data_IF_794187650324
#
_entry.id   IF_794187650324
#
_cell.length_a   1.000
_cell.length_b   1.000
_cell.length_c   1.000
_cell.angle_alpha   90.00
_cell.angle_beta   90.00
_cell.angle_gamma   90.00
#
_symmetry.space_group_name_H-M   'P 1'
#
loop_
_entity.id
_entity.type
_entity.pdbx_description
1 polymer ?
#
# COMPACT_ATOMS: atom_id res chain seq x y z
N UNK A 1 29.37 -40.99 24.81
CA UNK A 1 29.46 -40.13 23.70
C UNK A 1 29.97 -38.93 24.24
N UNK A 2 30.04 -37.54 24.40
CA UNK A 2 30.05 -36.11 23.95
C UNK A 2 29.43 -35.31 23.53
N UNK A 3 28.13 -35.36 24.27
CA UNK A 3 26.79 -34.01 23.67
C UNK A 3 27.44 -32.83 23.20
N UNK A 4 27.55 -32.56 21.82
CA UNK A 4 27.67 -31.25 21.45
C UNK A 4 26.56 -30.14 22.09
N UNK A 5 26.62 -29.18 22.10
CA UNK A 5 26.03 -28.32 22.78
C UNK A 5 24.97 -27.50 21.29
N UNK A 6 24.32 -27.54 21.22
CA UNK A 6 23.36 -27.15 20.43
C UNK A 6 23.63 -25.64 20.19
N UNK A 7 24.03 -25.00 19.29
CA UNK A 7 24.02 -23.52 19.12
C UNK A 7 22.78 -22.77 18.52
N UNK A 8 22.45 -22.12 19.26
CA UNK A 8 20.58 -21.41 18.60
C UNK A 8 21.05 -20.02 18.19
N UNK A 9 21.41 -20.12 17.00
CA UNK A 9 21.50 -18.95 16.62
C UNK A 9 20.45 -18.04 15.51
N UNK A 10 19.93 -17.37 16.17
CA UNK A 10 18.54 -17.09 15.45
C UNK A 10 17.25 -15.68 15.66
N UNK A 11 18.28 -14.78 16.24
CA UNK A 11 17.20 -13.43 16.83
C UNK A 11 16.20 -13.37 15.97
N UNK A 12 15.52 -13.37 16.57
CA UNK A 12 14.05 -13.51 16.33
C UNK A 12 13.50 -12.27 16.44
N UNK A 13 13.15 -11.25 15.44
CA UNK A 13 13.14 -10.14 15.21
C UNK A 13 12.45 -9.60 16.26
N UNK A 14 11.79 -8.99 17.19
CA UNK A 14 11.02 -9.14 17.72
C UNK A 14 9.83 -7.89 16.82
N UNK A 15 8.47 -9.07 16.99
CA UNK A 15 7.74 -8.23 15.90
C UNK A 15 7.61 -7.21 17.04
N UNK A 16 7.71 -5.75 16.60
CA UNK A 16 6.74 -4.70 16.87
C UNK A 16 5.43 -4.77 17.10
N UNK A 17 5.09 -5.29 18.65
CA UNK A 17 3.76 -5.27 19.05
C UNK A 17 2.70 -3.57 18.89
N UNK A 18 1.83 -4.21 17.63
CA UNK A 18 1.14 -2.82 17.16
C UNK A 18 0.90 -2.04 18.36
N UNK A 19 1.05 -0.26 18.81
CA UNK A 19 0.32 -0.19 19.57
C UNK A 19 -1.05 0.36 19.67
N UNK A 20 -1.04 0.08 20.73
CA UNK A 20 -2.77 0.05 21.68
C UNK A 20 -3.61 0.63 20.33
N UNK A 21 -3.81 0.49 19.34
CA UNK A 21 -4.63 1.61 18.50
C UNK A 21 -6.04 1.14 18.66
N UNK A 22 -6.83 1.58 20.02
CA UNK A 22 -8.53 1.38 20.42
C UNK A 22 -9.42 2.02 18.98
N UNK A 23 -8.71 2.59 18.00
CA UNK A 23 -10.02 3.42 17.26
C UNK A 23 -10.05 2.01 16.28
N UNK A 24 -11.70 2.53 16.05
CA UNK A 24 -12.38 1.92 15.65
C UNK A 24 -12.66 2.27 13.70
N UNK A 25 -12.65 1.51 12.57
CA UNK A 25 -12.12 1.26 11.13
C UNK A 25 -12.98 0.59 10.56
N UNK A 26 -13.39 1.08 9.10
CA UNK A 26 -13.87 0.05 8.43
C UNK A 26 -13.22 -1.39 7.92
N UNK A 27 -13.27 -2.50 7.90
CA UNK A 27 -12.59 -2.97 6.72
C UNK A 27 -12.50 -2.91 5.38
N UNK A 28 -11.14 -3.11 4.74
CA UNK A 28 -10.85 -2.98 3.49
C UNK A 28 -12.12 -4.03 2.80
N UNK A 29 -12.25 -5.16 3.30
CA UNK A 29 -12.96 -6.50 2.51
C UNK A 29 -13.64 -7.41 3.81
N UNK A 30 -14.75 -7.96 3.42
CA UNK A 30 -15.90 -8.71 4.54
C UNK A 30 -14.62 -10.28 4.84
N UNK A 31 -13.64 -10.16 4.00
CA UNK A 31 -12.49 -11.60 4.40
C UNK A 31 -11.27 -10.77 5.42
N UNK A 32 -11.39 -9.78 5.63
CA UNK A 32 -10.24 -8.86 6.71
C UNK A 32 -11.04 -9.12 8.46
N UNK A 33 -12.58 -8.94 7.83
CA UNK A 33 -13.11 -9.14 9.38
C UNK A 33 -12.50 -10.34 10.51
N UNK A 34 -11.78 -9.54 11.64
CA UNK A 34 -11.74 -10.60 12.99
C UNK A 34 -11.50 -9.61 13.93
N UNK A 35 -11.32 -10.52 15.23
CA UNK A 35 -11.61 -9.76 16.37
C UNK A 35 -12.59 -8.78 16.68
N UNK A 36 -12.94 -7.78 17.49
CA UNK A 36 -13.79 -7.12 17.73
C UNK A 36 -14.63 -6.43 16.51
N UNK A 37 -16.00 -6.05 16.29
CA UNK A 37 -16.49 -5.26 15.63
C UNK A 37 -18.34 -4.79 16.57
N UNK A 38 -18.53 -3.80 15.84
CA UNK A 38 -19.58 -3.53 15.80
C UNK A 38 -20.56 -3.17 14.83
N UNK A 39 -21.48 -3.69 14.88
CA UNK A 39 -22.92 -3.92 13.29
C UNK A 39 -23.74 -2.99 13.99
N UNK A 40 -23.36 -2.13 12.80
CA UNK A 40 -24.83 -0.83 13.05
C UNK A 40 -25.59 -1.03 11.87
N UNK A 41 -26.65 -0.94 12.41
CA UNK A 41 -28.06 -1.13 11.95
C UNK A 41 -28.76 0.22 11.11
N UNK A 42 -29.10 0.29 9.98
CA UNK A 42 -29.64 1.74 9.35
C UNK A 42 -31.06 2.08 9.66
N UNK A 43 -30.98 2.47 11.20
CA UNK A 43 -31.92 2.91 11.63
C UNK A 43 -32.01 4.77 11.89
N UNK A 44 -33.02 5.10 12.44
CA UNK A 44 -32.79 6.73 12.74
C UNK A 44 -33.99 6.96 14.10
N UNK A 45 -33.14 6.99 15.19
CA UNK A 45 -31.50 7.08 15.16
C UNK A 45 -31.15 6.08 15.20
N UNK A 46 -29.39 6.33 15.36
CA UNK A 46 -29.02 4.98 14.53
C UNK A 46 -28.71 4.14 15.55
N UNK A 47 -28.64 2.71 15.71
CA UNK A 47 -28.52 1.69 16.68
C UNK A 47 -27.23 0.47 15.85
N UNK A 48 -27.22 -0.03 17.25
CA UNK A 48 -26.18 -1.07 16.65
C UNK A 48 -27.15 -2.46 17.38
N UNK A 49 -26.61 -3.71 16.66
CA UNK A 49 -26.62 -4.87 17.43
C UNK A 49 -26.03 -4.68 19.32
N UNK A 50 -26.62 -4.99 19.82
CA UNK A 50 -26.13 -5.74 21.18
C UNK A 50 -26.78 -6.82 22.47
N UNK A 51 -25.84 -7.38 22.74
CA UNK A 51 -26.44 -8.59 23.62
C UNK A 51 -26.21 -8.30 25.15
N UNK A 52 -27.55 -9.06 25.87
CA UNK A 52 -27.38 -9.00 27.20
C UNK A 52 -26.77 -10.08 27.76
N UNK A 53 -26.62 -10.31 29.42
CA UNK A 53 -26.15 -11.38 30.11
C UNK A 53 -26.84 -12.65 30.04
N UNK A 54 -28.30 -12.48 28.99
CA UNK A 54 -28.79 -13.60 28.57
C UNK A 54 -29.02 -14.35 27.48
N UNK A 55 -27.83 -13.61 26.33
CA UNK A 55 -28.01 -13.99 25.14
C UNK A 55 -28.99 -13.40 24.59
N UNK A 56 -29.67 -12.63 24.64
CA UNK A 56 -31.02 -11.87 23.84
C UNK A 56 -30.30 -10.89 23.26
N UNK A 57 -30.59 -10.43 21.88
CA UNK A 57 -29.88 -9.58 21.01
C UNK A 57 -31.21 -8.31 21.09
N UNK A 58 -30.72 -7.15 20.88
CA UNK A 58 -31.28 -6.05 20.75
C UNK A 58 -30.69 -4.99 20.21
N UNK A 59 -31.79 -4.27 19.57
CA UNK A 59 -30.81 -2.85 19.24
C UNK A 59 -30.48 -1.70 19.98
N UNK A 60 -29.05 -1.46 20.58
CA UNK A 60 -29.07 -0.27 21.70
C UNK A 60 -28.59 1.19 20.38
N UNK A 61 -28.87 2.13 20.77
CA UNK A 61 -28.48 3.71 20.64
C UNK A 61 -27.29 3.48 20.32
N UNK A 62 -26.38 4.47 19.02
CA UNK A 62 -25.49 4.60 19.15
C UNK A 62 -25.17 6.16 19.49
N UNK A 63 -24.34 5.98 20.75
CA UNK A 63 -23.82 7.75 21.00
C UNK A 63 -22.62 8.16 20.96
N UNK A 64 -21.90 7.44 20.41
CA UNK A 64 -20.16 7.85 20.06
C UNK A 64 -20.23 7.75 18.10
N UNK A 65 -20.63 8.92 17.97
CA UNK A 65 -20.84 9.37 16.63
C UNK A 65 -20.37 10.95 16.22
N UNK A 66 -19.34 11.26 15.58
CA UNK A 66 -19.60 12.20 14.83
C UNK A 66 -20.52 12.95 14.35
N UNK A 67 -20.89 14.33 14.08
CA UNK A 67 -22.04 14.72 13.07
C UNK A 67 -23.11 13.46 12.69
N UNK A 68 -23.69 12.54 13.76
CA UNK A 68 -24.80 11.39 13.24
C UNK A 68 -24.17 10.32 12.04
N UNK A 69 -22.67 10.99 11.51
CA UNK A 69 -22.28 9.69 10.28
C UNK A 69 -22.00 8.43 10.64
N UNK A 70 -22.57 7.64 10.38
CA UNK A 70 -22.63 6.09 11.03
C UNK A 70 -20.95 5.24 11.02
N UNK A 71 -20.54 6.00 9.73
CA UNK A 71 -19.13 5.49 9.62
C UNK A 71 -18.26 5.84 10.82
N UNK A 72 -18.47 6.78 11.68
CA UNK A 72 -17.81 7.36 12.48
C UNK A 72 -17.74 6.69 14.21
N UNK A 73 -18.81 5.55 14.20
CA UNK A 73 -19.68 4.62 15.06
C UNK A 73 -18.66 4.18 15.74
N UNK A 74 -18.24 4.55 17.40
CA UNK A 74 -17.34 3.88 18.25
C UNK A 74 -18.71 3.21 19.31
N UNK A 75 -18.16 1.71 19.82
CA UNK A 75 -19.08 1.45 21.10
C UNK A 75 -18.87 2.27 22.24
N UNK A 76 -19.93 2.59 23.06
CA UNK A 76 -19.98 3.18 24.40
C UNK A 76 -20.13 1.91 25.47
N UNK A 77 -21.13 0.99 24.93
CA UNK A 77 -21.07 -0.35 25.81
C UNK A 77 -20.36 -1.22 25.45
N UNK A 78 -19.96 -2.50 26.20
CA UNK A 78 -19.60 -3.87 25.81
C UNK A 78 -20.31 -4.67 25.44
N UNK A 79 -21.79 -4.51 25.39
CA UNK A 79 -22.61 -5.13 25.22
C UNK A 79 -22.88 -5.54 23.28
N UNK A 80 -22.27 -3.84 22.98
CA UNK A 80 -22.40 -3.75 21.23
C UNK A 80 -21.16 -4.19 20.72
N UNK A 81 -20.35 -4.65 21.61
CA UNK A 81 -18.94 -5.42 20.98
C UNK A 81 -19.37 -7.11 20.37
N UNK A 82 -18.61 -7.12 19.31
CA UNK A 82 -19.00 -8.72 18.50
C UNK A 82 -17.53 -8.91 18.40
N UNK A 83 -17.47 -10.40 18.76
CA UNK A 83 -15.89 -10.62 18.15
C UNK A 83 -15.88 -11.49 17.00
N UNK A 84 -15.56 -10.94 15.82
CA UNK A 84 -15.86 -11.46 14.38
C UNK A 84 -14.77 -12.89 14.28
N UNK A 85 -14.96 -13.85 13.76
CA UNK A 85 -14.31 -15.05 13.59
C UNK A 85 -15.10 -15.83 11.69
N UNK A 86 -13.57 -15.50 10.80
CA UNK A 86 -13.71 -16.42 9.84
C UNK A 86 -13.95 -18.43 9.98
N UNK A 87 -14.99 -18.89 10.03
CA UNK A 87 -15.63 -20.48 9.55
C UNK A 87 -14.69 -20.91 8.18
N UNK A 88 -13.62 -21.64 8.93
CA UNK A 88 -12.50 -22.79 8.08
C UNK A 88 -13.20 -23.30 7.05
N UNK A 89 -12.97 -23.08 5.75
CA UNK A 89 -13.85 -24.07 4.90
C UNK A 89 -14.98 -23.23 4.43
N UNK A 90 -15.82 -22.78 4.97
CA UNK A 90 -17.51 -22.22 4.71
C UNK A 90 -16.80 -21.12 3.63
N UNK A 91 -15.78 -20.06 4.07
CA UNK A 91 -15.88 -18.79 3.82
C UNK A 91 -17.48 -17.73 4.46
N UNK A 92 -17.73 -18.20 5.19
CA UNK A 92 -18.56 -17.53 6.81
C UNK A 92 -18.24 -16.97 7.44
N UNK A 93 -18.91 -15.69 8.25
CA UNK A 93 -18.51 -15.32 9.32
C UNK A 93 -19.27 -15.60 10.28
N UNK A 94 -18.53 -15.73 11.69
CA UNK A 94 -19.27 -16.05 13.05
C UNK A 94 -18.94 -14.88 14.12
N UNK A 95 -20.33 -14.27 14.44
CA UNK A 95 -20.08 -13.25 15.61
C UNK A 95 -20.62 -13.50 17.05
N UNK A 96 -19.60 -13.85 17.89
CA UNK A 96 -19.98 -14.27 19.24
C UNK A 96 -19.56 -12.70 19.89
N UNK A 97 -21.30 -12.57 20.88
CA UNK A 97 -21.61 -11.83 21.82
C UNK A 97 -20.73 -11.94 23.15
N UNK A 98 -20.75 -11.25 24.16
CA UNK A 98 -20.27 -12.12 25.41
C UNK A 98 -20.91 -12.99 25.79
N UNK A 99 -22.02 -13.07 25.61
CA UNK A 99 -23.36 -14.34 25.61
C UNK A 99 -23.83 -14.04 24.72
N UNK A 100 -23.68 -15.74 24.32
CA UNK A 100 -24.47 -16.27 22.94
C UNK A 100 -23.99 -15.45 21.77
N UNK A 101 -24.55 -15.86 20.64
CA UNK A 101 -23.85 -15.50 19.24
C UNK A 101 -24.86 -15.40 18.06
N UNK A 102 -24.48 -14.84 17.14
CA UNK A 102 -25.40 -14.46 15.79
C UNK A 102 -24.21 -15.60 14.65
N UNK A 103 -25.15 -15.73 13.99
CA UNK A 103 -24.40 -16.57 12.39
C UNK A 103 -25.49 -16.14 11.33
N UNK A 104 -25.39 -15.76 10.30
CA UNK A 104 -26.11 -15.12 9.24
C UNK A 104 -25.97 -16.26 8.25
N UNK A 105 -27.36 -16.98 7.99
CA UNK A 105 -27.76 -17.76 6.69
C UNK A 105 -28.02 -17.46 5.63
N UNK A 106 -28.19 -16.38 5.44
CA UNK A 106 -29.38 -15.60 4.11
C UNK A 106 -27.83 -15.73 3.00
N UNK A 107 -28.78 -15.44 1.87
CA UNK A 107 -27.87 -15.28 0.44
C UNK A 107 -27.68 -13.56 0.67
N UNK A 108 -26.27 -13.51 -0.31
CA UNK A 108 -25.64 -12.44 -0.41
C UNK A 108 -26.80 -11.68 -1.59
N UNK A 109 -27.47 -10.31 -1.45
CA UNK A 109 -27.74 -9.43 -2.40
C UNK A 109 -29.50 -8.80 -2.03
N UNK A 110 -29.90 -8.86 -0.98
CA UNK A 110 -30.87 -8.39 -0.72
C UNK A 110 -30.71 -6.80 -0.05
N UNK A 111 -31.38 -6.03 -0.54
CA UNK A 111 -31.01 -4.75 -0.53
C UNK A 111 -31.70 -4.11 0.78
N UNK A 112 -32.26 -4.96 1.81
CA UNK A 112 -33.00 -4.81 2.77
C UNK A 112 -32.50 -4.58 3.96
N UNK A 113 -30.85 -4.66 4.20
CA UNK A 113 -30.12 -4.86 5.26
C UNK A 113 -29.02 -4.27 5.32
N UNK A 114 -28.46 -3.54 4.68
CA UNK A 114 -27.02 -3.02 4.36
C UNK A 114 -26.69 -2.19 6.15
N UNK A 115 -25.81 -3.29 6.66
CA UNK A 115 -24.81 -2.91 7.71
C UNK A 115 -23.96 -2.84 8.03
N UNK A 116 -23.65 -1.02 8.77
CA UNK A 116 -22.32 -0.81 8.52
C UNK A 116 -21.31 -1.50 9.63
N UNK A 117 -20.43 -2.26 9.67
CA UNK A 117 -19.51 -3.26 10.35
C UNK A 117 -17.93 -2.10 10.66
N UNK A 118 -17.89 -2.18 11.92
CA UNK A 118 -16.25 -1.57 12.40
C UNK A 118 -15.84 -2.78 12.79
N UNK A 119 -14.67 -2.30 13.24
CA UNK A 119 -13.51 -3.20 13.99
C UNK A 119 -12.44 -2.19 14.60
N UNK A 120 -12.05 -2.78 15.15
CA UNK A 120 -10.96 -2.24 15.97
C UNK A 120 -9.52 -2.49 14.83
N UNK A 121 -8.98 -1.14 14.64
CA UNK A 121 -7.80 -0.74 13.84
C UNK A 121 -6.67 -1.78 13.66
N UNK A 122 -6.47 -2.22 15.60
CA UNK A 122 -5.19 -3.10 15.36
C UNK A 122 -5.33 -5.08 14.50
N UNK A 123 -7.04 -5.31 14.70
CA UNK A 123 -7.28 -6.16 13.70
C UNK A 123 -7.16 -5.92 12.03
N UNK A 124 -7.10 -5.00 11.69
CA UNK A 124 -7.09 -4.82 10.30
C UNK A 124 -5.91 -5.61 10.00
N UNK A 125 -5.91 -6.34 8.94
CA UNK A 125 -4.93 -7.43 8.08
C UNK A 125 -4.05 -6.86 7.72
N UNK A 126 -2.49 -6.05 8.51
CA UNK A 126 -1.36 -5.26 7.90
C UNK A 126 -0.48 -6.19 7.17
N UNK A 127 -1.02 -7.65 7.17
CA UNK A 127 0.50 -8.36 6.86
C UNK A 127 -0.14 -8.98 5.19
N UNK A 128 -1.30 -8.98 4.86
CA UNK A 128 -1.46 -9.41 3.49
C UNK A 128 -1.32 -8.34 2.67
N UNK A 129 -1.08 -6.95 3.06
CA UNK A 129 -1.03 -5.38 2.57
C UNK A 129 0.63 -5.70 2.29
N UNK A 130 1.42 -6.12 3.57
CA UNK A 130 2.94 -6.12 3.12
C UNK A 130 2.95 -7.42 2.16
N UNK A 131 2.68 -8.70 2.23
CA UNK A 131 2.92 -9.50 0.75
C UNK A 131 2.14 -9.08 -0.35
N UNK A 132 1.47 -8.47 -0.95
CA UNK A 132 0.93 -7.69 -1.52
C UNK A 132 1.63 -6.28 -2.58
N UNK A 133 2.16 -6.08 -1.53
CA UNK A 133 2.95 -4.96 -1.58
C UNK A 133 4.11 -5.66 -1.57
N UNK A 134 4.98 -6.45 -1.21
CA UNK A 134 6.29 -6.96 -1.62
C UNK A 134 6.36 -7.93 -2.79
N UNK A 135 4.89 -8.52 -3.20
CA UNK A 135 4.48 -9.00 -4.41
C UNK A 135 4.63 -7.77 -5.97
N UNK A 136 4.20 -6.48 -5.35
CA UNK A 136 4.53 -5.53 -6.07
C UNK A 136 5.90 -4.74 -6.14
N UNK A 137 6.19 -5.20 -5.31
CA UNK A 137 8.17 -4.69 -5.04
C UNK A 137 9.16 -5.29 -5.70
N UNK A 138 8.62 -6.65 -6.63
CA UNK A 138 9.27 -7.65 -7.26
C UNK A 138 9.27 -6.89 -9.25
N UNK A 139 9.49 -5.38 -9.00
CA UNK A 139 9.69 -5.02 -10.51
C UNK A 139 11.17 -5.44 -10.75
N UNK A 140 10.83 -6.43 -12.16
CA UNK A 140 12.04 -6.65 -12.61
C UNK A 140 13.26 -5.81 -13.24
N UNK A 141 14.30 -5.98 -13.42
CA UNK A 141 15.08 -4.92 -14.35
C UNK A 141 14.29 -4.89 -15.81
N UNK A 142 13.56 -5.48 -16.34
CA UNK A 142 13.03 -4.98 -17.07
C UNK A 142 12.02 -4.15 -17.38
N UNK A 143 11.31 -4.26 -16.05
CA UNK A 143 10.23 -3.35 -16.26
C UNK A 143 11.03 -1.43 -15.53
N UNK A 144 11.56 -1.67 -14.83
CA UNK A 144 12.54 -0.29 -14.51
C UNK A 144 13.18 0.16 -15.84
N UNK A 145 13.96 -0.99 -16.60
CA UNK A 145 14.24 -0.26 -17.86
C UNK A 145 12.97 0.39 -19.27
N UNK A 146 12.05 -0.30 -18.99
CA UNK A 146 11.33 0.07 -19.71
C UNK A 146 10.51 1.56 -19.35
N UNK A 147 9.72 1.82 -17.57
CA UNK A 147 10.27 2.96 -17.29
C UNK A 147 10.95 3.97 -17.10
N UNK A 148 12.09 3.70 -17.38
CA UNK A 148 13.01 4.69 -17.69
C UNK A 148 13.80 5.07 -19.10
N UNK A 149 13.09 4.25 -20.05
CA UNK A 149 12.96 4.03 -21.65
C UNK A 149 14.26 3.23 -22.24
N UNK A 150 15.15 3.27 -21.34
CA UNK A 150 16.93 2.76 -21.41
C UNK A 150 17.24 1.84 -20.97
N UNK A 151 18.28 1.16 -21.49
CA UNK A 151 19.32 0.35 -20.34
C UNK A 151 19.60 0.61 -19.36
N UNK A 152 19.80 0.27 -17.93
CA UNK A 152 19.93 0.75 -16.87
C UNK A 152 21.44 -0.08 -16.69
N UNK A 153 22.33 0.76 -16.25
CA UNK A 153 23.53 0.00 -15.30
C UNK A 153 23.10 -0.54 -13.88
N UNK A 154 23.99 -1.74 -13.43
CA UNK A 154 23.62 -2.64 -12.04
C UNK A 154 23.62 -1.45 -11.09
N UNK A 155 24.08 -0.48 -11.00
CA UNK A 155 24.47 0.52 -9.96
C UNK A 155 22.94 1.55 -9.79
N UNK A 156 22.60 2.04 -10.99
CA UNK A 156 21.18 2.38 -11.53
C UNK A 156 20.50 1.70 -10.86
N UNK A 157 20.22 0.41 -10.99
CA UNK A 157 19.60 -0.34 -10.73
C UNK A 157 18.97 -0.89 -9.07
N UNK A 158 20.02 -1.05 -8.61
CA UNK A 158 21.30 -0.95 -7.39
C UNK A 158 19.96 -0.21 -6.47
N UNK A 159 20.43 1.06 -6.99
CA UNK A 159 20.04 2.90 -6.47
C UNK A 159 18.19 2.60 -6.83
N UNK A 160 17.24 2.31 -7.78
CA UNK A 160 15.80 2.17 -7.90
C UNK A 160 15.68 1.38 -7.00
N UNK A 161 16.34 0.04 -7.13
CA UNK A 161 15.63 -0.68 -5.98
C UNK A 161 15.64 -0.62 -4.95
N UNK A 162 16.39 0.17 -3.92
CA UNK A 162 16.95 0.80 -2.75
C UNK A 162 16.02 1.81 -2.69
N UNK A 163 15.60 2.87 -3.70
CA UNK A 163 14.31 3.77 -3.62
C UNK A 163 13.25 3.22 -3.44
N UNK A 164 12.92 1.78 -3.79
CA UNK A 164 11.52 1.54 -3.91
C UNK A 164 11.65 0.91 -2.77
N UNK A 165 12.72 0.38 -1.47
CA UNK A 165 12.10 -0.02 -0.40
C UNK A 165 12.30 1.06 0.86
N UNK A 166 12.71 2.00 0.39
CA UNK A 166 12.50 3.57 0.77
C UNK A 166 11.52 4.27 0.95
N UNK A 167 10.49 4.06 -0.05
CA UNK A 167 9.17 4.68 -0.60
C UNK A 167 9.61 6.08 -1.66
N UNK A 168 10.98 6.37 -1.87
CA UNK A 168 11.60 7.01 -3.25
C UNK A 168 11.29 6.85 -4.56
N UNK A 169 10.91 5.76 -5.01
CA UNK A 169 10.67 5.75 -6.28
C UNK A 169 10.75 6.32 -7.21
N UNK A 170 9.85 6.77 -7.45
CA UNK A 170 9.21 8.05 -8.15
C UNK A 170 9.97 9.41 -8.74
N UNK A 171 10.48 9.59 -7.40
CA UNK A 171 11.71 10.64 -7.48
C UNK A 171 13.09 10.45 -7.98
N UNK A 172 13.22 9.17 -7.83
CA UNK A 172 15.00 8.68 -7.77
C UNK A 172 14.32 8.22 -9.67
N UNK A 173 13.41 7.63 -10.53
CA UNK A 173 13.45 7.79 -11.81
C UNK A 173 13.05 8.84 -12.05
N UNK A 174 12.97 9.52 -12.20
CA UNK A 174 12.62 11.29 -12.51
C UNK A 174 14.03 11.70 -12.78
N UNK A 175 15.02 11.49 -11.55
CA UNK A 175 15.93 11.74 -11.38
C UNK A 175 17.29 11.04 -12.42
N UNK A 176 16.80 9.94 -12.25
CA UNK A 176 17.72 9.12 -13.57
C UNK A 176 17.12 9.34 -15.06
N UNK A 177 15.90 9.79 -15.17
CA UNK A 177 15.55 10.95 -16.74
C UNK A 177 16.33 11.97 -16.87
N UNK A 178 16.16 12.63 -16.23
CA UNK A 178 17.14 13.88 -15.71
C UNK A 178 18.34 14.38 -16.61
N UNK A 179 19.07 13.04 -15.93
CA UNK A 179 20.48 12.61 -16.07
C UNK A 179 20.62 12.63 -17.17
N UNK A 180 19.94 11.29 -18.08
CA UNK A 180 19.92 10.85 -19.06
C UNK A 180 19.66 11.95 -20.20
N UNK A 181 19.09 12.64 -20.08
CA UNK A 181 18.54 14.04 -20.92
C UNK A 181 19.62 14.84 -21.08
N UNK A 182 20.24 15.33 -19.84
CA UNK A 182 21.46 15.80 -19.60
C UNK A 182 22.06 15.80 -20.36
N UNK A 183 22.89 14.42 -20.73
CA UNK A 183 23.99 13.63 -21.16
C UNK A 183 23.69 13.38 -22.84
N UNK A 184 22.18 13.46 -23.32
CA UNK A 184 22.06 13.68 -24.73
C UNK A 184 22.15 15.16 -24.78
N UNK A 185 21.36 16.24 -24.06
CA UNK A 185 22.11 17.57 -24.25
C UNK A 185 23.43 17.62 -24.88
N UNK A 186 24.49 17.42 -23.59
CA UNK A 186 25.50 17.54 -23.39
C UNK A 186 26.39 16.68 -25.20
N UNK A 187 25.88 15.52 -25.53
CA UNK A 187 26.48 14.87 -26.91
C UNK A 187 25.96 15.90 -28.02
N UNK A 188 24.35 16.51 -27.73
CA UNK A 188 23.87 17.30 -28.74
C UNK A 188 24.65 18.76 -29.35
N UNK A 189 25.58 18.92 -27.70
CA UNK A 189 26.51 20.63 -27.92
C UNK A 189 27.79 20.42 -28.37
N UNK A 190 28.21 19.39 -28.13
CA UNK A 190 29.61 18.72 -28.87
C UNK A 190 29.61 18.28 -30.33
N UNK A 191 28.36 17.90 -30.57
CA UNK A 191 27.83 17.64 -32.03
C UNK A 191 28.29 18.76 -32.93
N UNK A 192 27.57 20.41 -32.68
CA UNK A 192 27.03 21.01 -32.27
C UNK A 192 28.34 21.84 -33.30
N UNK A 193 29.03 21.76 -31.77
CA UNK A 193 30.27 22.65 -31.85
C UNK A 193 31.01 22.13 -33.01
N UNK A 194 31.29 20.76 -33.73
CA UNK A 194 32.04 20.08 -34.22
C UNK A 194 31.76 20.35 -35.41
N UNK A 195 30.43 20.98 -35.97
CA UNK A 195 29.79 21.48 -36.96
C UNK A 195 30.19 22.82 -37.41
N UNK A 196 30.05 23.40 -36.11
CA UNK A 196 30.79 25.02 -36.15
C UNK A 196 32.30 25.01 -36.41
N UNK A 197 33.02 24.13 -36.20
CA UNK A 197 34.34 23.62 -36.44
C UNK A 197 34.67 23.74 -37.64
N UNK A 198 33.79 22.40 -38.03
CA UNK A 198 33.85 21.98 -39.83
C UNK A 198 33.57 23.27 -41.13
N UNK A 199 32.35 24.22 -40.75
CA UNK A 199 31.91 25.27 -41.65
C UNK A 199 33.01 26.14 -41.55
N UNK A 200 33.56 26.92 -40.09
CA UNK A 200 34.72 27.58 -40.26
C UNK A 200 36.11 27.04 -41.01
N UNK A 201 36.33 25.59 -40.97
CA UNK A 201 37.36 25.32 -41.79
C UNK A 201 37.24 25.31 -43.08
N UNK A 202 36.00 25.02 -43.85
CA UNK A 202 35.62 25.37 -45.18
C UNK A 202 35.25 26.83 -45.23
N UNK A 203 34.73 27.43 -44.98
CA UNK A 203 35.00 28.96 -45.04
C UNK A 203 36.67 29.62 -45.43
N UNK A 204 37.28 29.29 -44.10
CA UNK A 204 38.89 29.43 -44.30
C UNK A 204 39.46 28.77 -45.43
N UNK A 205 39.51 27.90 -46.29
CA UNK A 205 40.00 26.86 -47.15
C UNK A 205 39.28 28.03 -48.51
N UNK A 206 37.73 27.78 -48.99
CA UNK A 206 37.36 29.07 -49.50
C UNK A 206 37.76 30.32 -49.81
N UNK A 207 38.04 31.07 -48.80
CA UNK A 207 38.88 32.24 -49.13
C UNK A 207 40.22 31.69 -49.15
N UNK A 208 41.14 31.04 -48.80
CA UNK A 208 42.30 30.44 -49.15
C UNK A 208 42.36 30.68 -50.54
N UNK A 209 41.47 29.81 -51.23
CA UNK A 209 41.91 29.43 -52.84
C UNK A 209 41.25 30.92 -53.46
N UNK A 210 40.22 31.60 -53.11
CA UNK A 210 40.19 32.59 -53.92
C UNK A 210 41.05 33.95 -54.05
N UNK A 211 41.88 33.61 -52.87
CA UNK A 211 43.23 34.53 -53.10
C UNK A 211 44.00 34.24 -53.69
N UNK A 212 44.39 32.53 -53.83
CA UNK A 212 45.35 32.05 -54.60
C UNK A 212 45.22 32.37 -55.98
N UNK A 213 44.07 32.53 -56.27
CA UNK A 213 43.36 32.06 -58.05
C UNK A 213 43.86 33.76 -58.53
N UNK A 214 43.85 35.15 -57.60
CA UNK A 214 44.17 36.57 -57.75
C UNK A 214 45.80 36.89 -57.74
N UNK A 215 46.97 35.81 -57.34
CA UNK A 215 48.28 36.19 -57.57
C UNK A 215 48.44 35.36 -59.09
#
# INVERSE_FOLDING_TARGET
MPIKPLSFKGDKKRREEPEDDDTWTTPDSASDLSGPVILVLPTTPATCLASDAHGNVFASAVENMVEHHVETAEPHDVRQVWVANQVAGSGQLSFKASHGGLRGDGEAGEPATELVIKMQARFKPRVQQSKASRAQEKVSRREMEQAVGRRLDEDEVKRLKRARKNGTYHEELLDTFIKALQTFIKALQTFIKALQTLINAVDTHQGAVVRGAFA
#
